data_IF_399262298944
#
_entry.id   IF_399262298944
#
_cell.length_a   1.000
_cell.length_b   1.000
_cell.length_c   1.000
_cell.angle_alpha   90.00
_cell.angle_beta   90.00
_cell.angle_gamma   90.00
#
_symmetry.space_group_name_H-M   'P 1'
#
loop_
_entity.id
_entity.type
_entity.pdbx_description
1 polymer ?
#
# COMPACT_ATOMS: atom_id res chain seq x y z
N UNK A 1 12.38 -10.14 11.84
CA UNK A 1 11.31 -9.31 11.89
C UNK A 1 10.79 -10.22 10.82
N UNK A 2 9.14 -9.90 11.04
CA UNK A 2 7.93 -10.33 9.69
C UNK A 2 7.58 -9.93 8.94
N UNK A 3 7.63 -9.88 7.86
CA UNK A 3 6.45 -8.33 7.08
C UNK A 3 6.33 -9.33 5.62
N UNK A 4 5.08 -8.89 4.97
CA UNK A 4 4.60 -8.96 3.91
C UNK A 4 5.61 -8.86 2.55
N UNK A 5 6.45 -9.68 1.76
CA UNK A 5 6.89 -9.64 0.53
C UNK A 5 6.24 -9.20 -0.67
N UNK A 6 4.78 -9.80 -0.83
CA UNK A 6 4.23 -9.63 -2.12
C UNK A 6 2.68 -10.25 -1.71
N UNK A 7 1.58 -9.74 -2.51
CA UNK A 7 0.29 -9.28 -2.72
C UNK A 7 0.00 -8.04 -2.55
N UNK A 8 -2.00 -8.05 -3.06
CA UNK A 8 -2.61 -7.29 -3.02
C UNK A 8 -3.46 -6.75 -1.80
N UNK A 9 -3.11 -6.12 -1.15
CA UNK A 9 -4.45 -5.52 0.05
C UNK A 9 -4.75 -4.28 -0.60
N UNK A 10 -6.51 -4.09 0.67
CA UNK A 10 -6.92 -3.50 0.77
C UNK A 10 -6.55 -1.82 0.82
N UNK A 11 -6.58 -0.80 0.55
CA UNK A 11 -6.10 0.41 0.91
C UNK A 11 -6.37 1.06 2.05
N UNK A 12 -7.75 0.63 2.76
CA UNK A 12 -8.05 1.20 3.88
C UNK A 12 -7.43 0.20 5.42
N UNK A 13 -7.11 -1.03 4.78
CA UNK A 13 -6.79 -1.80 5.71
C UNK A 13 -5.47 -1.89 6.25
N UNK A 14 -4.50 -1.05 5.15
CA UNK A 14 -3.58 -0.33 5.38
C UNK A 14 -3.41 1.02 6.82
N UNK A 15 -1.68 1.07 7.69
CA UNK A 15 -1.83 1.69 8.11
C UNK A 15 -1.25 2.94 7.58
N UNK A 16 -1.77 3.81 7.08
CA UNK A 16 -0.74 5.42 6.19
C UNK A 16 -0.37 6.19 7.01
N UNK A 17 0.81 6.46 7.13
CA UNK A 17 0.98 8.02 7.60
C UNK A 17 0.37 8.73 7.66
N UNK A 18 0.76 10.03 8.29
CA UNK A 18 -0.39 11.16 8.54
C UNK A 18 0.19 12.09 7.69
N UNK A 19 -0.53 12.72 6.57
CA UNK A 19 -0.70 13.39 5.46
C UNK A 19 0.42 12.89 4.79
N UNK A 20 0.68 11.63 4.23
CA UNK A 20 0.85 10.87 2.82
C UNK A 20 0.10 11.34 1.69
N UNK A 21 0.76 12.14 0.44
CA UNK A 21 0.33 12.53 -0.90
C UNK A 21 -0.19 11.10 -0.87
N UNK A 22 -1.18 11.37 -2.36
CA UNK A 22 -1.83 10.41 -2.44
C UNK A 22 -1.35 10.24 -3.77
N UNK A 23 -0.39 10.43 -4.43
CA UNK A 23 0.46 9.97 -5.36
C UNK A 23 1.73 8.98 -4.73
N UNK A 24 1.72 9.70 -4.02
CA UNK A 24 3.22 8.80 -3.23
C UNK A 24 2.29 7.67 -2.57
N UNK A 25 0.81 7.72 -1.97
CA UNK A 25 -0.06 6.58 -1.48
C UNK A 25 0.06 5.43 -2.30
N UNK A 26 -0.32 6.00 -3.60
CA UNK A 26 -0.73 5.11 -4.57
C UNK A 26 -0.02 3.89 -5.19
N UNK A 27 0.98 4.99 -5.39
CA UNK A 27 2.66 4.07 -5.59
C UNK A 27 3.31 3.59 -5.02
N UNK A 28 3.26 3.70 -3.47
CA UNK A 28 4.02 3.43 -2.51
C UNK A 28 4.97 2.31 -2.95
N UNK A 29 4.67 0.60 -3.53
CA UNK A 29 4.91 -0.03 -3.71
C UNK A 29 5.16 -0.21 -5.01
N UNK A 30 5.21 0.39 -5.78
CA UNK A 30 5.44 0.59 -7.73
C UNK A 30 7.37 -0.17 -7.49
N UNK A 31 7.22 -1.22 -7.86
CA UNK A 31 8.38 -1.98 -8.33
C UNK A 31 8.92 -3.04 -7.26
N UNK A 32 8.07 -3.06 -6.19
CA UNK A 32 7.88 -4.42 -5.55
C UNK A 32 6.74 -5.61 -5.96
N UNK A 33 6.46 -6.36 -5.53
CA UNK A 33 5.27 -7.60 -5.87
C UNK A 33 4.22 -7.10 -4.83
N UNK A 34 4.36 -6.16 -4.36
CA UNK A 34 3.45 -5.62 -3.55
C UNK A 34 2.37 -4.57 -3.90
N UNK A 35 1.29 -4.49 -4.27
CA UNK A 35 0.28 -3.64 -4.66
C UNK A 35 -1.34 -3.59 -3.27
N UNK A 36 -2.12 -2.82 -3.88
CA UNK A 36 -2.96 -2.26 -3.13
C UNK A 36 -3.80 -1.82 -3.91
N UNK A 37 -5.20 -1.55 -3.48
CA UNK A 37 -6.37 -1.51 -4.29
C UNK A 37 -7.76 -1.01 -2.78
N UNK A 38 -8.31 -0.15 -3.38
CA UNK A 38 -9.49 0.56 -2.26
C UNK A 38 -10.57 -0.50 -2.83
N UNK A 39 -11.42 -1.04 -1.60
CA UNK A 39 -12.51 -1.95 -2.36
C UNK A 39 -13.76 -1.50 -2.53
N UNK A 40 -14.20 -1.73 -3.28
CA UNK A 40 -15.56 -1.03 -3.85
C UNK A 40 -16.64 -0.60 -2.63
#
# INVERSE_FOLDING_TARGET
LTYWKSGTFATESLAWPKSVDAIKQANAFAGSAVSHAALP
#
